data_IF_901733066617
#
_entry.id   IF_901733066617
#
_cell.length_a   1.000
_cell.length_b   1.000
_cell.length_c   1.000
_cell.angle_alpha   90.00
_cell.angle_beta   90.00
_cell.angle_gamma   90.00
#
_symmetry.space_group_name_H-M   'P 1'
#
loop_
_entity.id
_entity.type
_entity.pdbx_description
1 polymer ?
#
# COMPACT_ATOMS: atom_id res chain seq x y z
N UNK A 1 5.04 -24.34 16.26
CA UNK A 1 5.78 -22.99 17.05
C UNK A 1 5.23 -21.76 16.18
N UNK A 2 4.40 -20.87 16.91
CA UNK A 2 4.47 -19.90 16.06
C UNK A 2 5.35 -19.12 16.85
N UNK A 3 6.32 -18.80 15.76
CA UNK A 3 7.83 -18.31 16.75
C UNK A 3 8.02 -16.82 16.87
N UNK A 4 6.94 -15.65 16.40
CA UNK A 4 6.61 -14.74 17.13
C UNK A 4 5.46 -14.13 17.38
N UNK A 5 5.06 -13.81 18.55
CA UNK A 5 3.61 -12.92 18.32
C UNK A 5 3.67 -11.63 18.33
N UNK A 6 4.72 -11.26 16.92
CA UNK A 6 4.85 -9.63 16.71
C UNK A 6 3.24 -9.14 16.14
N UNK A 7 2.75 -7.85 16.91
CA UNK A 7 2.16 -7.02 16.44
C UNK A 7 1.86 -6.90 15.27
N UNK A 8 2.87 -6.34 14.61
CA UNK A 8 3.53 -6.09 12.85
C UNK A 8 2.85 -7.41 12.07
N UNK A 9 2.34 -8.06 12.19
CA UNK A 9 1.98 -9.30 11.27
C UNK A 9 0.61 -10.26 12.04
N UNK A 10 -0.19 -9.65 12.39
CA UNK A 10 -1.25 -10.22 13.19
C UNK A 10 -2.25 -10.81 12.51
N UNK A 11 -2.44 -10.81 10.94
CA UNK A 11 -2.88 -11.75 10.23
C UNK A 11 -2.82 -13.62 10.44
N UNK A 12 -1.31 -13.79 10.72
CA UNK A 12 -1.38 -15.11 11.20
C UNK A 12 -1.84 -15.46 12.28
N UNK A 13 -2.57 -14.69 13.56
CA UNK A 13 -3.31 -14.65 14.66
C UNK A 13 -4.31 -15.17 14.95
N UNK A 14 -5.28 -14.90 13.81
CA UNK A 14 -6.54 -15.53 13.61
C UNK A 14 -7.95 -14.70 14.14
N UNK A 15 -7.05 -13.59 15.02
CA UNK A 15 -8.12 -12.30 15.18
C UNK A 15 -8.37 -11.56 14.14
N UNK A 16 -9.94 -12.02 13.53
CA UNK A 16 -10.47 -11.71 12.23
C UNK A 16 -11.23 -10.05 12.68
N UNK A 17 -11.68 -10.04 13.86
CA UNK A 17 -12.00 -8.33 14.42
C UNK A 17 -10.50 -7.07 14.14
N UNK A 18 -9.54 -7.49 14.19
CA UNK A 18 -8.67 -6.72 14.42
C UNK A 18 -8.23 -6.61 12.70
N UNK A 19 -8.29 -7.50 12.08
CA UNK A 19 -8.33 -7.58 10.54
C UNK A 19 -9.26 -6.56 9.76
N UNK A 20 -10.38 -6.56 9.45
CA UNK A 20 -11.42 -5.76 9.63
C UNK A 20 -11.40 -4.32 9.98
N UNK A 21 -11.27 -4.24 11.41
CA UNK A 21 -10.63 -2.75 12.13
C UNK A 21 -9.42 -2.35 11.08
N UNK A 22 -8.96 -2.58 10.68
CA UNK A 22 -7.42 -2.38 10.34
C UNK A 22 -7.17 -1.97 9.09
N UNK A 23 -8.06 -2.82 8.47
CA UNK A 23 -8.69 -2.33 7.13
C UNK A 23 -9.76 -1.65 6.59
N UNK A 24 -10.72 -1.32 7.01
CA UNK A 24 -11.06 -0.10 7.47
C UNK A 24 -10.89 1.18 7.50
N UNK A 25 -9.96 0.99 9.04
CA UNK A 25 -9.09 2.36 9.30
C UNK A 25 -7.99 2.55 8.35
N UNK A 26 -7.38 1.71 8.00
CA UNK A 26 -6.51 1.69 7.05
C UNK A 26 -6.91 2.56 5.35
N UNK A 27 -8.19 2.14 4.65
CA UNK A 27 -9.17 2.92 3.69
C UNK A 27 -9.01 4.02 4.22
N UNK A 28 -9.95 4.33 5.16
CA UNK A 28 -10.12 5.53 5.74
C UNK A 28 -9.17 6.35 5.68
N UNK A 29 -8.10 6.28 6.26
CA UNK A 29 -6.63 7.52 6.60
C UNK A 29 -6.43 7.36 5.20
N UNK A 30 -5.88 6.11 4.55
CA UNK A 30 -5.28 6.17 2.94
C UNK A 30 -5.97 7.20 2.31
N UNK A 31 -7.62 7.21 2.52
CA UNK A 31 -8.71 7.98 1.28
C UNK A 31 -7.91 9.18 1.54
N UNK A 32 -8.21 9.84 2.83
CA UNK A 32 -8.13 11.22 3.18
C UNK A 32 -6.71 11.73 3.59
N UNK A 33 -5.61 10.80 3.63
CA UNK A 33 -4.58 11.49 3.03
C UNK A 33 -4.18 11.56 1.90
N UNK A 34 -4.62 10.46 0.72
CA UNK A 34 -4.00 10.44 -0.24
C UNK A 34 -4.75 11.34 -1.18
N UNK A 35 -6.38 11.68 -1.19
CA UNK A 35 -7.22 12.46 -1.66
C UNK A 35 -6.94 13.48 -1.07
N UNK A 36 -7.30 13.81 0.07
CA UNK A 36 -6.85 14.75 0.67
C UNK A 36 -6.28 16.20 0.53
N UNK A 37 -4.68 15.43 0.16
CA UNK A 37 -3.67 16.31 0.75
C UNK A 37 -2.82 16.43 -0.95
N UNK A 38 -3.16 15.11 -1.65
CA UNK A 38 -2.91 15.24 -3.48
C UNK A 38 -3.82 14.41 -4.08
N UNK A 39 -4.73 14.90 -4.06
CA UNK A 39 -5.85 14.77 -5.18
C UNK A 39 -5.97 13.72 -5.60
N UNK A 40 -5.03 12.32 -5.09
CA UNK A 40 -5.21 11.51 -5.70
C UNK A 40 -6.74 10.63 -5.81
N UNK A 41 -6.45 9.92 -7.09
CA UNK A 41 -7.99 9.01 -7.34
C UNK A 41 -8.20 8.11 -5.98
N UNK A 42 -9.40 7.58 -5.63
CA UNK A 42 -9.76 6.71 -4.92
C UNK A 42 -9.15 5.19 -5.59
N UNK A 43 -9.26 5.25 -6.91
CA UNK A 43 -8.78 4.19 -7.51
C UNK A 43 -7.10 3.94 -7.39
N UNK A 44 -6.49 4.69 -7.17
CA UNK A 44 -5.12 4.65 -6.38
C UNK A 44 -4.94 4.00 -4.99
N UNK A 45 -5.67 4.81 -4.44
CA UNK A 45 -5.80 4.13 -3.46
C UNK A 45 -6.32 2.92 -2.84
N UNK A 46 -7.18 2.37 -3.66
CA UNK A 46 -7.70 0.61 -3.77
C UNK A 46 -6.73 0.01 -4.42
N UNK A 47 -5.81 0.35 -5.32
CA UNK A 47 -4.87 -0.28 -5.99
C UNK A 47 -3.67 -0.24 -4.55
N UNK A 48 -3.59 0.72 -3.93
CA UNK A 48 -2.17 0.43 -3.23
C UNK A 48 -2.54 -0.35 -1.83
N UNK A 49 -3.75 -0.30 -1.15
CA UNK A 49 -4.20 -0.87 -0.40
C UNK A 49 -3.96 -2.29 -0.67
N UNK A 50 -4.84 -2.69 -1.27
CA UNK A 50 -4.95 -4.49 -1.75
C UNK A 50 -3.48 -4.78 -2.64
N UNK A 51 -2.12 -4.21 -2.92
CA UNK A 51 -1.09 -5.04 -3.49
C UNK A 51 -0.21 -4.87 -2.53
N UNK A 52 -0.70 -3.74 -1.64
CA UNK A 52 0.88 -3.64 -0.22
C UNK A 52 1.80 -3.81 -0.53
N UNK A 53 2.60 -4.66 -0.26
CA UNK A 53 4.16 -5.55 -0.61
C UNK A 53 4.27 -5.81 -1.92
N UNK A 54 3.38 -6.56 -2.87
CA UNK A 54 3.00 -6.81 -4.31
C UNK A 54 3.24 -5.96 -4.90
N UNK A 55 2.68 -4.67 -4.65
CA UNK A 55 2.98 -3.26 -5.61
C UNK A 55 4.25 -2.83 -5.45
N UNK A 56 5.09 -3.35 -4.73
CA UNK A 56 6.30 -2.76 -4.89
C UNK A 56 7.23 -3.91 -6.33
N UNK A 57 6.85 -5.26 -6.13
CA UNK A 57 7.21 -6.07 -6.86
C UNK A 57 6.81 -5.35 -8.58
N UNK A 58 5.60 -4.95 -8.48
CA UNK A 58 4.93 -4.77 -10.01
C UNK A 58 5.66 -3.83 -10.06
N UNK A 59 6.18 -2.46 -8.74
CA UNK A 59 7.09 -1.22 -9.58
C UNK A 59 8.47 -1.90 -10.26
N UNK A 60 9.13 -2.64 -9.49
CA UNK A 60 10.40 -3.39 -9.60
C UNK A 60 10.11 -4.20 -11.25
N UNK A 61 9.16 -5.15 -11.65
CA UNK A 61 9.06 -5.37 -12.96
C UNK A 61 8.88 -4.42 -13.83
N UNK A 62 8.12 -2.95 -13.68
CA UNK A 62 8.10 -2.26 -14.45
C UNK A 62 9.31 -1.72 -14.95
N UNK A 63 10.59 -1.26 -13.48
CA UNK A 63 11.85 -0.46 -13.60
C UNK A 63 12.62 -1.68 -14.80
N UNK A 64 12.37 -2.75 -14.43
CA UNK A 64 13.43 -3.42 -15.22
C UNK A 64 12.87 -3.89 -16.70
N UNK A 65 11.61 -4.48 -16.69
CA UNK A 65 11.22 -4.80 -17.69
C UNK A 65 10.50 -4.33 -18.42
N UNK A 66 9.65 -3.90 -18.09
CA UNK A 66 8.61 -3.12 -19.12
C UNK A 66 8.96 -1.84 -19.75
N UNK A 67 9.58 -0.79 -18.71
CA UNK A 67 10.32 0.74 -19.25
C UNK A 67 10.74 0.49 -20.49
N UNK A 68 11.73 -0.87 -20.49
CA UNK A 68 12.47 -0.69 -21.78
C UNK A 68 11.51 -0.91 -23.22
N UNK A 69 10.41 -1.36 -23.02
CA UNK A 69 9.28 -1.75 -24.14
C UNK A 69 8.85 -0.01 -24.81
N UNK A 70 8.53 0.79 -23.82
CA UNK A 70 8.33 2.17 -23.87
C UNK A 70 8.92 2.64 -25.03
N UNK A 71 8.14 3.23 -25.63
CA UNK A 71 8.94 4.74 -26.98
C UNK A 71 9.17 6.01 -26.23
N UNK A 72 10.69 6.04 -26.47
CA UNK A 72 11.71 7.13 -25.66
C UNK A 72 10.82 8.09 -25.51
N UNK A 73 9.98 8.75 -26.65
CA UNK A 73 9.01 10.03 -26.86
C UNK A 73 7.92 9.82 -25.39
N UNK A 74 7.50 8.89 -25.05
CA UNK A 74 6.74 8.89 -23.82
C UNK A 74 7.02 8.52 -22.79
N UNK A 75 8.62 7.56 -22.75
CA UNK A 75 9.03 7.23 -21.41
C UNK A 75 9.12 8.07 -20.24
N UNK A 76 9.21 9.76 -20.55
CA UNK A 76 9.37 10.34 -19.15
C UNK A 76 8.09 10.57 -18.61
N UNK A 77 6.98 10.82 -18.86
CA UNK A 77 5.68 11.27 -19.13
C UNK A 77 5.23 9.49 -18.05
N UNK A 78 5.19 8.43 -18.98
CA UNK A 78 4.98 7.00 -18.67
C UNK A 78 5.89 6.91 -16.81
N UNK A 79 7.11 7.20 -16.96
CA UNK A 79 7.54 7.21 -15.50
C UNK A 79 6.96 8.18 -14.34
N UNK A 80 6.58 9.30 -14.71
CA UNK A 80 6.10 10.22 -14.15
C UNK A 80 4.25 9.40 -13.63
N UNK A 81 3.75 9.01 -14.69
CA UNK A 81 2.41 8.25 -14.13
C UNK A 81 2.33 7.26 -12.59
N UNK A 82 3.44 6.51 -13.25
CA UNK A 82 4.11 5.18 -12.59
C UNK A 82 4.25 6.04 -11.44
N UNK A 83 5.41 6.45 -10.54
CA UNK A 83 5.37 7.11 -9.91
C UNK A 83 4.88 8.11 -9.05
N UNK A 84 3.64 8.81 -9.87
CA UNK A 84 2.50 10.04 -9.52
C UNK A 84 1.17 8.67 -8.86
N UNK A 85 0.45 7.92 -9.54
CA UNK A 85 -0.14 7.29 -9.48
C UNK A 85 0.21 5.57 -8.78
N UNK A 86 1.15 5.44 -8.63
CA UNK A 86 1.14 4.07 -8.32
C UNK A 86 2.70 3.53 -7.16
N UNK A 87 3.91 4.18 -7.12
CA UNK A 87 5.14 4.21 -6.20
C UNK A 87 4.47 4.86 -4.70
N UNK A 88 4.01 6.49 -4.95
CA UNK A 88 3.90 7.01 -3.78
C UNK A 88 2.67 6.56 -2.81
N UNK A 89 1.57 6.23 -3.62
CA UNK A 89 0.70 5.26 -2.75
C UNK A 89 1.37 3.99 -1.70
N UNK A 90 1.54 3.78 -3.00
CA UNK A 90 2.08 2.15 -2.62
C UNK A 90 3.46 1.79 -1.31
N UNK A 91 3.84 3.49 -1.09
CA UNK A 91 4.49 3.19 -0.14
C UNK A 91 4.25 4.56 1.07
N UNK A 92 3.57 5.02 0.53
CA UNK A 92 2.68 5.36 2.09
C UNK A 92 1.85 4.28 2.23
N UNK A 93 0.89 3.35 1.79
CA UNK A 93 0.09 2.61 2.26
C UNK A 93 0.65 1.18 2.91
N UNK A 94 2.12 0.81 2.31
CA UNK A 94 2.88 0.09 3.16
C UNK A 94 3.02 0.74 4.33
N UNK A 95 3.23 1.99 4.74
CA UNK A 95 3.69 2.13 5.70
C UNK A 95 2.94 2.31 7.37
N UNK A 96 1.80 3.11 6.77
CA UNK A 96 0.75 3.69 7.47
C UNK A 96 -0.13 2.08 7.77
N UNK A 97 -0.41 0.85 6.87
CA UNK A 97 -1.23 -0.29 6.62
C UNK A 97 -0.58 -1.07 8.13
N UNK A 98 1.09 -1.08 8.31
CA UNK A 98 1.75 -1.70 9.53
C UNK A 98 1.85 -0.79 10.25
N UNK A 99 1.74 0.46 10.67
CA UNK A 99 1.50 1.60 11.99
C UNK A 99 0.03 1.26 12.08
N UNK A 100 -0.82 1.41 11.29
CA UNK A 100 -2.23 1.17 11.98
C UNK A 100 -3.01 -0.22 12.40
N UNK A 101 -1.99 -1.36 11.64
CA UNK A 101 -2.34 -3.04 12.09
C UNK A 101 -1.55 -2.92 13.58
N UNK A 102 -0.73 -2.67 13.61
CA UNK A 102 0.16 -2.28 15.02
C UNK A 102 -0.48 -1.39 16.35
N UNK A 103 -1.28 0.03 16.11
CA UNK A 103 -1.62 0.33 16.77
C UNK A 103 -3.30 -0.37 17.43
N UNK A 104 -4.06 -0.75 16.36
CA UNK A 104 -5.07 -1.76 16.82
C UNK A 104 -4.77 -2.96 17.31
N UNK A 105 -3.68 -3.39 16.98
CA UNK A 105 -3.53 -5.09 17.29
C UNK A 105 -2.92 -4.34 19.27
N UNK A 106 -2.21 -3.41 19.32
CA UNK A 106 -1.96 -3.04 20.64
C UNK A 106 -3.51 -3.12 21.22
N UNK A 107 -4.03 -2.03 20.71
CA UNK A 107 -5.05 -1.44 21.53
C UNK A 107 -6.49 -2.63 22.04
N UNK A 108 -6.51 -3.69 21.11
CA UNK A 108 -7.49 -4.76 21.17
C UNK A 108 -6.87 -6.27 21.48
N UNK A 109 -5.85 -6.36 21.83
CA UNK A 109 -5.16 -7.28 22.98
C UNK A 109 -5.11 -6.71 23.99
#
# INVERSE_FOLDING_TARGET
MPWFPSYWYYWYTGKKKIAVISMVLNFVLLTLILNGLFNFSVWSVLLALLLDAVGLLVIAIYLVSLRALIPEALRMQTDALVVHYFLIPICLALVLSRFVTFLVAKALE
#
